data_IF_526789514377
#
_entry.id   IF_526789514377
#
_cell.length_a   1.000
_cell.length_b   1.000
_cell.length_c   1.000
_cell.angle_alpha   90.00
_cell.angle_beta   90.00
_cell.angle_gamma   90.00
#
_symmetry.space_group_name_H-M   'P 1'
#
loop_
_entity.id
_entity.type
_entity.pdbx_description
1 polymer ?
#
# COMPACT_ATOMS: atom_id res chain seq x y z
N UNK A 1 30.34 -16.71 1.73
CA UNK A 1 30.27 -16.30 0.76
C UNK A 1 29.72 -16.97 -0.26
N UNK A 2 28.23 -16.73 -0.48
CA UNK A 2 27.39 -17.23 -1.18
C UNK A 2 26.83 -16.33 -2.20
N UNK A 3 27.32 -15.44 -3.09
CA UNK A 3 26.46 -14.74 -3.68
C UNK A 3 25.58 -15.78 -4.63
N UNK A 4 23.80 -15.47 -4.46
CA UNK A 4 23.12 -16.12 -5.73
C UNK A 4 21.75 -15.23 -5.53
N UNK A 5 21.29 -14.88 -6.47
CA UNK A 5 19.95 -14.47 -7.48
C UNK A 5 18.80 -14.06 -6.29
N UNK A 6 18.71 -12.28 -6.78
CA UNK A 6 17.40 -11.48 -6.62
C UNK A 6 16.50 -12.33 -8.07
N UNK A 7 15.85 -13.15 -7.54
CA UNK A 7 14.40 -13.72 -8.55
C UNK A 7 13.49 -14.72 -8.35
N UNK A 8 12.20 -13.79 -8.43
CA UNK A 8 11.09 -14.92 -8.07
C UNK A 8 10.54 -15.42 -6.74
N UNK A 9 9.65 -14.49 -6.37
CA UNK A 9 8.35 -14.39 -5.80
C UNK A 9 7.50 -13.29 -6.31
N UNK A 10 7.19 -13.39 -7.33
CA UNK A 10 5.73 -12.85 -7.89
C UNK A 10 4.48 -13.74 -7.86
N UNK A 11 3.67 -14.10 -6.81
CA UNK A 11 2.47 -15.04 -6.96
C UNK A 11 1.70 -14.49 -7.55
N UNK A 12 1.03 -14.29 -8.78
CA UNK A 12 0.45 -14.08 -10.05
C UNK A 12 -1.00 -14.49 -9.15
N UNK A 13 -1.36 -13.63 -8.69
CA UNK A 13 -3.39 -13.84 -8.97
C UNK A 13 -3.82 -13.99 -9.53
N UNK A 14 -3.89 -15.40 -10.54
CA UNK A 14 -4.28 -15.67 -11.56
C UNK A 14 -5.93 -15.51 -11.19
N UNK A 15 -6.43 -14.55 -11.86
CA UNK A 15 -7.81 -14.70 -12.14
C UNK A 15 -8.65 -16.22 -13.26
N UNK A 16 -8.95 -16.90 -11.85
CA UNK A 16 -9.93 -18.50 -12.28
C UNK A 16 -10.74 -17.92 -11.32
N UNK A 17 -12.07 -18.11 -12.16
CA UNK A 17 -13.49 -18.88 -11.61
C UNK A 17 -13.00 -20.76 -10.91
N UNK A 18 -13.08 -20.58 -9.75
CA UNK A 18 -13.27 -21.51 -8.83
C UNK A 18 -11.61 -22.35 -8.24
N UNK A 19 -12.06 -22.78 -6.86
CA UNK A 19 -11.08 -23.10 -6.16
C UNK A 19 -9.69 -23.43 -5.42
N UNK A 20 -10.47 -23.35 -4.27
CA UNK A 20 -9.28 -24.32 -3.07
C UNK A 20 -8.94 -23.29 -2.42
N UNK A 21 -9.54 -23.07 -1.20
CA UNK A 21 -9.12 -22.70 0.11
C UNK A 21 -8.23 -23.71 0.89
N UNK A 22 -6.88 -23.34 1.52
CA UNK A 22 -6.41 -23.75 2.85
C UNK A 22 -5.98 -22.95 3.09
N UNK A 23 -6.01 -22.32 5.07
CA UNK A 23 -7.30 -22.65 6.03
C UNK A 23 -6.41 -22.27 7.00
N UNK A 24 -6.97 -21.24 7.45
CA UNK A 24 -6.84 -20.60 9.15
C UNK A 24 -8.68 -20.18 9.61
N UNK A 25 -8.90 -21.12 10.94
CA UNK A 25 -9.66 -21.21 11.42
C UNK A 25 -9.93 -20.14 12.13
N UNK A 26 -11.10 -19.41 11.90
CA UNK A 26 -11.53 -18.79 12.87
C UNK A 26 -11.17 -17.29 13.07
N UNK A 27 -11.36 -16.01 11.84
CA UNK A 27 -12.37 -15.04 12.14
C UNK A 27 -12.57 -13.95 10.81
N UNK A 28 -13.83 -14.10 10.05
CA UNK A 28 -14.57 -12.81 8.97
C UNK A 28 -13.57 -12.16 7.83
N UNK A 29 -12.85 -13.04 7.59
CA UNK A 29 -11.99 -12.39 6.38
C UNK A 29 -12.99 -12.05 4.96
N UNK A 30 -13.48 -10.73 4.55
CA UNK A 30 -14.09 -10.39 3.79
C UNK A 30 -13.31 -10.31 2.36
N UNK A 31 -13.39 -10.58 1.27
CA UNK A 31 -12.90 -10.78 0.26
C UNK A 31 -11.72 -9.11 -0.28
N UNK A 32 -12.38 -8.51 0.42
CA UNK A 32 -11.61 -6.89 -0.31
C UNK A 32 -9.87 -6.21 0.76
N UNK A 33 -10.02 -7.19 1.45
CA UNK A 33 -8.74 -6.98 2.15
C UNK A 33 -7.25 -7.30 0.98
N UNK A 34 -6.13 -6.63 1.54
CA UNK A 34 -4.88 -6.59 0.72
C UNK A 34 -4.12 -8.25 1.21
N UNK A 35 -3.84 -9.06 0.41
CA UNK A 35 -2.97 -10.00 1.22
C UNK A 35 -1.35 -9.60 1.17
N UNK A 36 -1.22 -10.29 1.79
CA UNK A 36 0.04 -10.32 2.08
C UNK A 36 1.35 -10.77 1.51
N UNK A 37 2.50 -10.30 0.92
CA UNK A 37 3.54 -10.61 -0.78
C UNK A 37 2.88 -10.55 -1.91
N UNK A 38 1.79 -10.31 -2.04
CA UNK A 38 0.81 -10.29 -3.55
C UNK A 38 1.33 -8.70 -4.10
N UNK A 39 1.76 -8.43 -5.64
CA UNK A 39 1.27 -7.39 -6.10
C UNK A 39 -0.39 -7.40 -6.13
N UNK A 40 -0.57 -6.48 -6.10
CA UNK A 40 -2.25 -6.38 -6.02
C UNK A 40 -3.20 -6.25 -7.68
N UNK A 41 -1.44 -6.04 -8.57
CA UNK A 41 -1.72 -6.44 -10.38
C UNK A 41 -0.81 -7.18 -10.62
N UNK A 42 -1.00 -7.71 -11.78
CA UNK A 42 0.04 -8.69 -12.90
C UNK A 42 1.10 -7.99 -13.76
N UNK A 43 1.57 -6.76 -12.55
CA UNK A 43 3.08 -5.97 -13.29
C UNK A 43 4.08 -6.16 -12.22
N UNK A 44 5.17 -6.09 -12.70
CA UNK A 44 6.10 -6.03 -11.90
C UNK A 44 6.47 -4.36 -11.18
N UNK A 45 5.81 -4.67 -9.65
CA UNK A 45 5.85 -3.67 -8.66
C UNK A 45 7.70 -3.18 -8.79
N UNK A 46 7.85 -1.68 -8.78
CA UNK A 46 8.95 -1.52 -9.03
C UNK A 46 9.69 -0.95 -7.76
N UNK A 47 8.84 -1.34 -6.73
CA UNK A 47 9.37 -0.67 -5.54
C UNK A 47 10.51 -2.06 -5.02
N UNK A 48 11.64 -1.29 -4.38
CA UNK A 48 12.69 -2.02 -4.13
C UNK A 48 12.83 -2.02 -2.54
N UNK A 49 13.66 -3.23 -2.28
CA UNK A 49 13.41 -3.75 -0.74
C UNK A 49 13.70 -2.79 0.28
N UNK A 50 14.58 -2.34 0.24
CA UNK A 50 15.33 -0.79 1.34
C UNK A 50 13.87 0.42 1.26
N UNK A 51 13.36 1.06 -0.22
CA UNK A 51 12.00 1.80 0.02
C UNK A 51 10.94 1.06 0.59
N UNK A 52 10.74 -0.31 0.53
CA UNK A 52 10.00 -0.62 1.69
C UNK A 52 10.06 -1.04 2.79
N UNK A 53 10.87 -1.42 2.99
CA UNK A 53 11.47 -1.45 4.23
C UNK A 53 11.53 0.14 5.45
N UNK A 54 11.56 0.83 4.38
CA UNK A 54 12.42 2.64 5.04
C UNK A 54 10.58 2.94 4.92
N UNK A 55 9.83 2.63 3.96
CA UNK A 55 8.32 2.85 3.63
C UNK A 55 7.30 2.65 4.99
N UNK A 56 7.79 1.19 5.31
CA UNK A 56 6.77 0.30 6.49
C UNK A 56 7.21 0.57 7.89
N UNK A 57 8.61 1.08 7.73
CA UNK A 57 8.49 1.62 9.43
C UNK A 57 8.03 2.63 9.63
N UNK A 58 8.44 3.72 8.56
CA UNK A 58 7.85 5.34 8.88
C UNK A 58 6.41 5.24 9.49
N UNK A 59 5.74 4.72 8.24
CA UNK A 59 4.43 4.50 7.93
C UNK A 59 4.22 3.64 9.66
N UNK A 60 4.33 2.60 10.57
CA UNK A 60 4.20 2.09 11.84
C UNK A 60 4.58 3.03 12.84
N UNK A 61 5.57 4.01 12.63
CA UNK A 61 5.74 4.69 13.81
C UNK A 61 4.90 5.76 13.39
N UNK A 62 4.53 6.61 12.72
CA UNK A 62 3.07 7.39 12.69
C UNK A 62 2.40 6.85 13.38
N UNK A 63 1.85 5.42 12.60
CA UNK A 63 0.73 5.21 13.58
C UNK A 63 0.93 4.64 14.85
N UNK A 64 1.86 4.53 15.51
CA UNK A 64 2.00 4.17 16.59
C UNK A 64 1.96 5.48 17.38
N UNK A 65 2.13 6.87 17.04
CA UNK A 65 2.55 8.21 17.53
C UNK A 65 1.37 8.74 18.04
N UNK A 66 0.04 8.03 16.61
CA UNK A 66 -1.28 8.81 16.54
C UNK A 66 -1.33 9.89 16.05
N UNK A 67 -0.40 9.74 14.74
CA UNK A 67 -0.27 10.82 14.00
C UNK A 67 -0.62 10.76 12.93
N UNK A 68 -0.63 9.72 12.05
CA UNK A 68 -1.49 9.31 10.82
C UNK A 68 -1.32 8.12 10.44
N UNK A 69 -1.56 7.19 9.23
CA UNK A 69 -1.01 6.17 8.97
C UNK A 69 -0.81 6.44 7.33
N UNK A 70 -0.44 7.26 6.99
CA UNK A 70 0.02 7.08 5.60
C UNK A 70 1.62 7.91 5.80
N UNK A 71 2.25 7.60 5.23
CA UNK A 71 3.38 8.80 4.80
C UNK A 71 3.86 8.42 3.01
N UNK A 72 4.83 9.27 2.47
CA UNK A 72 5.34 9.20 1.32
C UNK A 72 6.70 9.48 1.72
N UNK A 73 7.44 8.23 0.78
CA UNK A 73 8.93 7.93 1.24
C UNK A 73 9.90 8.19 -0.26
N UNK A 74 11.00 8.68 -0.38
CA UNK A 74 11.53 9.20 -1.72
C UNK A 74 12.82 8.59 -1.24
N UNK A 75 14.01 8.03 -1.54
CA UNK A 75 15.47 7.96 -1.50
C UNK A 75 15.96 7.76 -0.13
N UNK A 76 15.10 6.96 0.30
CA UNK A 76 15.24 7.13 2.17
C UNK A 76 14.85 8.42 2.80
N UNK A 77 14.19 9.08 2.37
CA UNK A 77 13.89 10.31 3.48
C UNK A 77 12.49 10.35 2.99
N UNK A 78 11.67 10.93 4.39
CA UNK A 78 10.32 10.88 4.52
C UNK A 78 10.06 12.36 3.75
N UNK A 79 9.27 12.35 2.92
CA UNK A 79 8.60 13.66 1.73
C UNK A 79 7.43 14.15 2.70
N UNK A 80 6.03 13.44 2.74
CA UNK A 80 5.12 13.73 3.65
C UNK A 80 4.56 12.49 4.82
N UNK A 81 3.82 13.35 5.45
CA UNK A 81 3.15 12.40 6.56
C UNK A 81 1.97 12.81 6.40
N UNK A 82 0.99 11.84 6.81
CA UNK A 82 -0.76 12.16 6.82
C UNK A 82 -0.84 12.77 8.08
N UNK A 83 -1.45 13.58 8.52
CA UNK A 83 -2.08 14.38 9.87
C UNK A 83 -4.11 14.15 9.52
N UNK A 84 -3.88 15.39 10.24
CA UNK A 84 -5.43 16.14 10.30
C UNK A 84 -5.69 16.18 9.11
N UNK A 85 -5.29 16.53 7.95
CA UNK A 85 -5.17 17.07 6.99
C UNK A 85 -5.93 15.51 5.18
N UNK A 86 -6.06 14.40 6.42
CA UNK A 86 -6.12 13.06 5.81
C UNK A 86 -5.39 12.91 4.53
N UNK A 87 -5.76 11.98 4.30
CA UNK A 87 -4.50 10.96 3.14
C UNK A 87 -4.52 11.69 1.65
N UNK A 88 -5.71 12.83 0.83
CA UNK A 88 -5.69 13.08 -0.45
C UNK A 88 -4.71 14.44 -0.05
N UNK A 89 -5.09 14.86 0.75
CA UNK A 89 -4.50 16.37 0.60
C UNK A 89 -2.90 16.37 1.32
N UNK A 90 -2.27 14.94 2.23
CA UNK A 90 -1.40 14.79 1.94
C UNK A 90 -0.46 14.51 0.28
N UNK A 91 -1.23 13.85 -0.28
CA UNK A 91 -0.52 13.25 -1.50
C UNK A 91 -0.74 15.08 -2.56
N UNK A 92 -1.86 15.25 -2.64
CA UNK A 92 -1.60 16.46 -3.61
C UNK A 92 -0.17 17.75 -3.21
N UNK A 93 -0.12 17.79 -2.08
CA UNK A 93 1.05 18.73 -1.42
C UNK A 93 2.30 18.01 -2.33
N UNK A 94 2.48 16.41 -2.04
CA UNK A 94 3.60 16.04 -2.60
C UNK A 94 4.15 16.59 -3.74
N UNK A 95 3.26 17.14 -4.73
CA UNK A 95 3.54 18.12 -6.27
C UNK A 95 4.54 18.73 -5.78
N UNK A 96 4.21 19.68 -4.78
CA UNK A 96 5.45 20.83 -4.19
C UNK A 96 6.70 20.51 -4.08
N UNK A 97 7.25 19.23 -3.73
CA UNK A 97 8.37 18.73 -3.63
C UNK A 97 9.31 18.26 -4.27
N UNK A 98 8.70 17.70 -5.72
CA UNK A 98 9.55 17.34 -7.00
C UNK A 98 10.32 16.01 -6.63
N UNK A 99 10.06 15.44 -5.54
CA UNK A 99 10.33 13.97 -5.11
C UNK A 99 10.37 13.06 -6.75
N UNK A 100 11.12 12.62 -7.03
CA UNK A 100 11.64 10.92 -7.95
C UNK A 100 11.35 9.85 -7.07
N UNK A 101 10.62 8.71 -7.71
CA UNK A 101 10.12 7.65 -7.13
C UNK A 101 9.31 7.64 -6.13
N UNK A 102 8.78 8.54 -5.59
CA UNK A 102 8.13 8.56 -4.40
C UNK A 102 6.77 7.13 -3.95
N UNK A 103 6.80 6.37 -3.09
CA UNK A 103 6.22 5.63 -2.66
C UNK A 103 4.97 6.30 -1.45
N UNK A 104 3.79 5.91 -1.37
CA UNK A 104 3.12 5.68 -0.72
C UNK A 104 2.79 4.78 0.60
N UNK A 105 3.49 4.75 1.37
CA UNK A 105 3.02 3.28 2.50
C UNK A 105 1.92 3.76 3.08
N UNK A 106 1.21 2.93 3.97
CA UNK A 106 -0.28 2.55 4.30
C UNK A 106 -0.64 1.69 5.25
N UNK A 107 -0.66 2.03 6.01
CA UNK A 107 -0.88 1.13 7.58
C UNK A 107 -2.20 1.27 8.49
N UNK A 108 -2.40 0.67 9.48
CA UNK A 108 -3.77 0.76 10.01
C UNK A 108 -3.03 1.18 11.87
N UNK A 109 -3.48 1.37 12.11
CA UNK A 109 -3.27 1.88 13.87
C UNK A 109 -3.19 0.64 14.56
N UNK A 110 -1.94 0.23 15.79
CA UNK A 110 -1.77 -0.64 16.61
C UNK A 110 -3.28 -0.66 17.59
N UNK A 111 -3.92 0.31 17.89
CA UNK A 111 -4.95 -0.46 18.60
C UNK A 111 -6.30 0.54 17.86
N UNK A 112 -6.13 0.05 16.79
CA UNK A 112 -7.52 0.51 15.70
C UNK A 112 -8.68 0.15 16.60
N UNK A 113 -9.62 1.25 16.62
CA UNK A 113 -11.18 1.00 16.54
C UNK A 113 -11.85 1.05 15.44
N UNK A 114 -11.65 -0.65 14.61
CA UNK A 114 -12.92 -1.02 13.68
C UNK A 114 -14.19 -0.58 13.28
N UNK A 115 -14.94 0.03 14.38
CA UNK A 115 -16.09 1.03 14.30
C UNK A 115 -16.34 2.07 13.73
N UNK A 116 -15.12 3.18 13.57
CA UNK A 116 -14.89 4.58 13.81
C UNK A 116 -13.90 4.56 12.51
N UNK A 117 -12.90 3.72 12.61
CA UNK A 117 -11.90 3.97 11.68
C UNK A 117 -10.85 2.46 11.05
N UNK A 118 -11.76 2.84 9.86
CA UNK A 118 -11.08 1.63 8.82
C UNK A 118 -10.25 2.36 8.03
N UNK A 119 -8.69 2.13 8.20
CA UNK A 119 -8.51 2.22 6.54
C UNK A 119 -8.11 2.04 5.42
N UNK A 120 -8.63 2.69 4.81
CA UNK A 120 -8.98 2.74 3.20
C UNK A 120 -8.26 3.51 2.16
N UNK A 121 -8.35 2.74 1.34
CA UNK A 121 -7.83 3.26 -0.37
C UNK A 121 -9.09 3.27 -1.42
N UNK A 122 -8.85 3.81 -2.13
CA UNK A 122 -9.65 4.23 -3.66
C UNK A 122 -9.17 4.60 -4.35
N UNK A 123 -10.49 4.98 -5.41
CA UNK A 123 -9.97 5.74 -6.64
C UNK A 123 -10.25 7.16 -6.15
N UNK A 124 -10.37 7.60 -5.35
CA UNK A 124 -9.88 9.24 -5.26
C UNK A 124 -8.53 9.14 -4.57
N UNK A 125 -7.88 8.26 -3.91
CA UNK A 125 -6.94 7.86 -3.23
C UNK A 125 -5.77 7.90 -4.73
N UNK A 126 -6.17 6.95 -5.61
CA UNK A 126 -5.19 7.26 -6.94
C UNK A 126 -5.22 8.10 -7.65
N UNK A 127 -6.06 9.20 -7.73
CA UNK A 127 -6.42 9.97 -8.60
C UNK A 127 -5.58 11.40 -7.86
N UNK A 128 -5.47 11.18 -6.41
CA UNK A 128 -4.35 12.18 -5.94
C UNK A 128 -3.01 11.82 -5.59
N UNK A 129 -3.11 10.62 -5.86
CA UNK A 129 -1.42 10.07 -5.54
C UNK A 129 -0.83 10.60 -7.57
N UNK A 130 -1.72 10.53 -8.29
CA UNK A 130 -1.31 11.43 -9.91
C UNK A 130 -1.09 12.46 -10.04
N UNK A 131 -2.15 13.45 -9.50
CA UNK A 131 -1.71 14.88 -8.54
C UNK A 131 -0.60 15.07 -8.02
N UNK A 132 -0.46 14.13 -7.32
CA UNK A 132 1.00 14.52 -6.42
C UNK A 132 2.31 13.90 -7.24
N UNK A 133 2.13 12.81 -7.95
CA UNK A 133 3.82 12.36 -8.70
C UNK A 133 3.79 11.30 -7.90
N UNK A 134 2.87 10.45 -6.92
CA UNK A 134 3.23 9.25 -6.29
C UNK A 134 2.77 8.59 -7.46
N UNK A 135 3.54 7.43 -7.90
CA UNK A 135 3.46 6.26 -8.73
C UNK A 135 3.57 5.28 -8.07
N UNK A 136 3.61 4.85 -6.88
CA UNK A 136 3.82 3.57 -6.10
C UNK A 136 3.40 3.66 -4.80
N UNK A 137 2.31 2.75 -4.26
CA UNK A 137 1.73 2.39 -3.07
C UNK A 137 2.13 1.06 -2.19
N UNK A 138 2.31 0.75 -0.91
CA UNK A 138 2.66 -0.50 -0.54
C UNK A 138 1.84 -0.25 0.50
N UNK A 139 0.87 -1.04 0.81
CA UNK A 139 -0.56 -1.22 1.92
C UNK A 139 -0.50 -2.32 2.17
N UNK A 140 -0.70 -2.37 3.75
CA UNK A 140 -0.61 -3.18 4.99
C UNK A 140 -2.21 -4.10 4.35
N UNK A 141 -0.73 -5.77 4.11
CA UNK A 141 -2.58 -6.79 4.57
C UNK A 141 -3.11 -6.95 5.64
N UNK A 142 -4.29 -7.52 5.22
CA UNK A 142 -5.27 -7.03 5.76
C UNK A 142 -5.72 -6.37 7.37
N UNK A 143 -5.36 -4.80 6.92
CA UNK A 143 -5.22 -4.06 7.28
C UNK A 143 -5.76 -2.69 6.61
N UNK A 144 -5.81 -2.82 5.51
CA UNK A 144 -6.34 -1.16 4.28
C UNK A 144 -6.95 -2.20 3.46
N UNK A 145 -8.45 -1.04 3.54
CA UNK A 145 -9.77 -1.64 2.51
C UNK A 145 -9.22 -1.38 1.24
N UNK A 146 -9.54 -1.89 0.32
CA UNK A 146 -9.52 -1.86 -1.12
C UNK A 146 -10.93 -1.24 -1.36
N UNK A 147 -11.20 -0.10 -1.83
CA UNK A 147 -12.67 0.15 -2.04
C UNK A 147 -12.77 0.03 -3.34
N UNK A 148 -13.85 -0.95 -3.93
CA UNK A 148 -13.96 -1.29 -4.99
C UNK A 148 -12.42 -1.88 -5.63
N UNK A 149 -12.25 -2.92 -5.62
CA UNK A 149 -10.99 -3.36 -6.01
C UNK A 149 -11.07 -3.45 -7.44
N UNK A 150 -11.45 -4.11 -7.98
CA UNK A 150 -11.75 -4.22 -9.19
C UNK A 150 -11.06 -2.98 -10.24
N UNK A 151 -12.71 -1.82 -9.58
CA UNK A 151 -12.07 -0.44 -10.67
C UNK A 151 -10.67 -0.21 -9.67
N UNK A 152 -9.97 -0.14 -8.82
CA UNK A 152 -8.69 -0.07 -8.44
C UNK A 152 -7.32 -0.31 -9.31
N UNK A 153 -7.81 -1.27 -9.44
CA UNK A 153 -6.38 -2.14 -10.03
C UNK A 153 -6.69 -1.25 -11.56
N UNK A 154 -7.59 -1.50 -12.15
CA UNK A 154 -7.78 -1.11 -13.76
C UNK A 154 -7.43 0.06 -13.37
N UNK A 155 -7.88 1.04 -12.71
CA UNK A 155 -7.55 2.37 -12.51
C UNK A 155 -6.22 2.75 -12.44
N UNK A 156 -5.59 1.78 -11.52
CA UNK A 156 -4.11 1.93 -10.96
C UNK A 156 -3.34 1.87 -12.43
N UNK A 157 -3.61 0.98 -13.13
CA UNK A 157 -3.50 0.33 -14.45
C UNK A 157 -2.93 1.37 -15.30
N UNK A 158 -4.01 2.06 -15.18
CA UNK A 158 -4.09 3.52 -16.54
C UNK A 158 -3.52 4.78 -15.98
N UNK A 159 -3.13 4.92 -14.84
CA UNK A 159 -2.52 5.83 -14.22
C UNK A 159 -1.01 5.33 -14.16
N UNK A 160 -0.45 4.42 -14.47
CA UNK A 160 0.68 3.47 -14.09
C UNK A 160 1.11 3.91 -12.70
N UNK A 161 0.17 3.26 -11.85
CA UNK A 161 0.93 3.16 -9.97
C UNK A 161 0.41 1.72 -10.21
N UNK A 162 2.01 1.78 -9.53
CA UNK A 162 1.65 0.49 -9.00
C UNK A 162 1.15 0.04 -7.38
N UNK A 163 0.79 -1.50 -7.37
CA UNK A 163 -0.05 -1.43 -5.88
C UNK A 163 0.95 -2.94 -5.74
N UNK A 164 1.25 -2.93 -4.09
CA UNK A 164 1.72 -3.64 -3.50
C UNK A 164 1.40 -3.86 -2.51
N UNK A 165 0.97 -5.22 -1.66
CA UNK A 165 0.35 -5.60 -0.47
C UNK A 165 2.00 -6.26 0.65
N UNK A 166 2.21 -5.65 1.10
CA UNK A 166 3.20 -5.88 2.86
C UNK A 166 2.56 -6.56 3.50
N UNK A 167 3.45 -7.73 4.35
CA UNK A 167 2.64 -8.45 5.52
C UNK A 167 2.79 -7.54 6.73
N UNK A 168 1.59 -8.32 7.80
CA UNK A 168 1.78 -7.36 8.92
C UNK A 168 2.20 -7.60 9.88
N UNK A 169 2.69 -6.24 10.79
CA UNK A 169 3.54 -6.65 11.77
C UNK A 169 3.95 -7.36 12.61
#
# INVERSE_FOLDING_TARGET
MVSKDCATGALVIADAVGDTLTGIDGAAGSADMVGAGAALGAWACGIGDDQLAFGTRMAREMARLDVGQSVVTAKGTVIAVEAFEGTDNMLRRCAQTGGKEMLLTKTSKHAQDWRFDVPCFGIKTLESMAEGGVTKAALEADAVILIDRPAVIARAKQLGIDLFGFGPA
#
